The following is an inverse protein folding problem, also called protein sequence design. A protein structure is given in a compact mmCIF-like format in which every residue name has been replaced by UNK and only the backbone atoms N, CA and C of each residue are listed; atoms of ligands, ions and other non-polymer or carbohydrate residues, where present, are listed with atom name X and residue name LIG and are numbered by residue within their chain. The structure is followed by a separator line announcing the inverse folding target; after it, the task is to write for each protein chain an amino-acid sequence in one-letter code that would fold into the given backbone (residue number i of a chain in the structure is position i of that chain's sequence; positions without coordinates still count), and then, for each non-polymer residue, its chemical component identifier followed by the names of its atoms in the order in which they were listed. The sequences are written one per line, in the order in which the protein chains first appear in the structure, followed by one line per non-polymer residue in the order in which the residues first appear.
data_IF_562117768501
#
_entry.id   IF_562117768501
#
_cell.length_a   1.000
_cell.length_b   1.000
_cell.length_c   1.000
_cell.angle_alpha   90.00
_cell.angle_beta   90.00
_cell.angle_gamma   90.00
#
_symmetry.space_group_name_H-M   'P 1'
#
loop_
_entity.id
_entity.type
_entity.pdbx_description
1 polymer ?
#
# COMPACT_ATOMS: atom_id res chain seq x y z
N UNK A 1 7.44 -51.92 -26.38
CA UNK A 1 8.11 -50.59 -25.85
C UNK A 1 7.74 -49.47 -26.59
N UNK A 2 7.30 -49.02 -27.57
CA UNK A 2 6.41 -47.56 -27.48
C UNK A 2 5.29 -47.72 -26.52
N UNK A 3 4.63 -48.11 -26.88
CA UNK A 3 3.16 -48.39 -25.60
C UNK A 3 3.46 -47.78 -24.18
N UNK A 4 5.04 -48.34 -23.90
CA UNK A 4 5.03 -48.25 -22.22
C UNK A 4 6.15 -46.48 -22.36
N UNK A 5 6.22 -46.17 -23.20
CA UNK A 5 6.87 -45.05 -23.50
C UNK A 5 6.18 -43.39 -23.19
N UNK A 6 4.74 -44.39 -24.29
CA UNK A 6 3.66 -43.20 -24.13
C UNK A 6 3.08 -42.94 -22.98
N UNK A 7 2.84 -43.97 -22.39
CA UNK A 7 2.29 -43.96 -20.79
C UNK A 7 3.43 -43.50 -20.15
N UNK A 8 4.24 -43.61 -19.95
CA UNK A 8 5.07 -43.28 -18.70
C UNK A 8 5.76 -41.74 -19.57
N UNK A 9 5.19 -41.14 -20.30
CA UNK A 9 4.92 -39.83 -20.91
C UNK A 9 4.11 -39.17 -20.37
N UNK A 10 2.89 -39.39 -20.44
CA UNK A 10 1.37 -38.91 -20.00
C UNK A 10 1.65 -39.19 -18.28
N UNK A 11 1.91 -40.00 -17.68
CA UNK A 11 1.92 -40.33 -15.79
C UNK A 11 3.09 -39.33 -16.07
N UNK A 12 4.41 -38.91 -16.29
CA UNK A 12 4.94 -37.93 -16.15
C UNK A 12 4.38 -36.42 -16.20
N UNK A 13 3.81 -35.93 -16.96
CA UNK A 13 2.72 -35.02 -17.31
C UNK A 13 1.54 -34.76 -16.10
N UNK A 14 0.86 -35.97 -15.82
CA UNK A 14 -0.10 -35.76 -14.42
C UNK A 14 0.66 -35.94 -13.04
N UNK A 15 2.18 -36.05 -13.09
CA UNK A 15 2.90 -36.18 -11.67
C UNK A 15 3.40 -34.55 -11.92
N UNK A 16 4.01 -34.09 -12.85
CA UNK A 16 3.69 -32.42 -12.78
C UNK A 16 3.05 -31.58 -12.15
N UNK A 17 1.79 -31.83 -12.95
CA UNK A 17 0.36 -31.21 -11.87
C UNK A 17 0.03 -30.86 -10.96
N UNK A 18 0.34 -32.81 -10.49
CA UNK A 18 -0.15 -33.35 -8.82
C UNK A 18 0.33 -32.44 -8.54
N UNK A 19 1.83 -32.28 -8.25
CA UNK A 19 3.22 -32.14 -8.01
C UNK A 19 2.55 -30.33 -7.50
N UNK A 20 2.49 -29.74 -8.59
CA UNK A 20 1.90 -28.35 -8.73
C UNK A 20 0.80 -27.63 -7.83
N UNK A 21 -0.22 -28.85 -8.10
CA UNK A 21 -1.50 -28.82 -7.12
C UNK A 21 -1.01 -29.07 -5.80
N UNK A 22 -0.48 -30.26 -5.58
CA UNK A 22 0.24 -30.51 -3.75
C UNK A 22 0.83 -29.88 -3.51
N UNK A 23 1.90 -28.64 -3.99
CA UNK A 23 2.48 -27.67 -3.32
C UNK A 23 1.87 -26.43 -2.77
N UNK A 24 0.60 -26.22 -3.59
CA UNK A 24 0.33 -25.13 -3.46
C UNK A 24 -1.29 -25.11 -2.13
N UNK A 25 -1.36 -27.07 -2.12
CA UNK A 25 -2.30 -26.78 -0.80
C UNK A 25 -1.73 -27.07 0.10
N UNK A 26 -0.30 -27.61 0.29
CA UNK A 26 0.23 -27.83 1.04
C UNK A 26 1.10 -26.28 1.82
N UNK A 27 0.80 -25.37 1.19
CA UNK A 27 1.10 -24.08 1.29
C UNK A 27 0.26 -23.77 2.28
N UNK A 28 -0.86 -23.98 1.59
CA UNK A 28 -2.28 -23.52 2.53
C UNK A 28 -2.54 -23.46 3.79
N UNK A 29 -2.32 -25.28 3.71
CA UNK A 29 -2.47 -25.81 5.16
C UNK A 29 -1.40 -25.72 6.04
N UNK A 30 -0.28 -25.75 5.59
CA UNK A 30 1.08 -25.41 6.80
C UNK A 30 1.90 -24.68 6.93
N UNK A 31 1.62 -23.25 5.71
CA UNK A 31 2.10 -22.03 5.72
C UNK A 31 1.90 -21.28 6.59
N UNK A 32 2.84 -20.20 6.90
CA UNK A 32 2.70 -19.49 8.08
C UNK A 32 1.66 -18.19 7.67
N UNK A 33 0.45 -18.29 8.13
CA UNK A 33 -0.41 -17.01 8.20
C UNK A 33 0.17 -15.72 8.34
N UNK A 34 0.00 -14.97 7.12
CA UNK A 34 0.39 -13.17 7.41
C UNK A 34 -1.21 -12.44 6.78
N UNK A 35 -0.96 -11.51 7.30
CA UNK A 35 -2.09 -10.39 6.61
C UNK A 35 -1.23 -9.10 6.21
N UNK A 36 -1.84 -9.28 4.87
CA UNK A 36 -0.93 -8.28 4.03
C UNK A 36 -2.42 -7.06 3.91
N UNK A 37 -2.30 -5.96 3.88
CA UNK A 37 -3.07 -4.65 3.45
C UNK A 37 -3.35 -4.48 2.15
N UNK A 38 -4.35 -4.61 1.55
CA UNK A 38 -4.51 -3.71 -0.31
C UNK A 38 -4.23 -2.35 0.27
N UNK A 39 -3.62 -1.92 -0.94
CA UNK A 39 -3.87 -0.28 -1.39
C UNK A 39 -5.22 -0.10 -2.24
N UNK A 40 -5.78 1.34 -2.49
CA UNK A 40 -7.23 1.70 -3.34
C UNK A 40 -6.17 1.05 -4.55
N UNK A 41 -7.56 0.44 -5.78
CA UNK A 41 -7.52 0.26 -6.71
C UNK A 41 -8.94 0.23 -7.01
N UNK A 42 -9.00 0.93 -8.01
CA UNK A 42 -9.84 0.43 -9.05
C UNK A 42 -10.62 -0.63 -9.93
N UNK A 43 -11.07 -1.60 -9.95
CA UNK A 43 -11.24 -2.40 -10.62
C UNK A 43 -12.06 -3.12 -12.02
N UNK A 44 -11.66 -3.06 -13.26
CA UNK A 44 -12.75 -3.91 -13.92
C UNK A 44 -11.67 -4.42 -15.09
N UNK A 45 -12.11 -6.30 -15.16
CA UNK A 45 -11.95 -6.73 -16.16
C UNK A 45 -13.60 -7.69 -15.85
N UNK A 46 -14.66 -7.48 -17.33
CA UNK A 46 -15.79 -8.13 -17.26
C UNK A 46 -15.85 -9.23 -17.68
N UNK A 47 -14.64 -10.28 -18.21
CA UNK A 47 -14.80 -11.18 -19.60
C UNK A 47 -13.77 -12.78 -18.48
N UNK A 48 -13.64 -12.72 -17.00
CA UNK A 48 -13.10 -13.60 -16.75
C UNK A 48 -13.23 -14.09 -15.70
N UNK A 49 -14.96 -14.18 -14.86
CA UNK A 49 -15.66 -14.30 -13.88
C UNK A 49 -15.76 -13.01 -12.55
N UNK A 50 -16.01 -13.66 -11.89
CA UNK A 50 -15.83 -12.85 -10.12
C UNK A 50 -14.67 -12.53 -9.88
N UNK A 51 -13.67 -11.73 -10.15
CA UNK A 51 -12.48 -11.83 -8.97
C UNK A 51 -12.22 -10.26 -8.85
N UNK A 52 -11.55 -9.73 -7.88
CA UNK A 52 -11.23 -8.69 -7.00
C UNK A 52 -9.55 -8.49 -7.74
N UNK A 53 -9.06 -7.45 -8.24
CA UNK A 53 -7.85 -7.00 -8.36
C UNK A 53 -7.41 -6.32 -7.02
N UNK A 54 -6.32 -6.84 -6.57
CA UNK A 54 -5.43 -6.41 -5.63
C UNK A 54 -4.42 -5.53 -6.07
N UNK A 55 -4.09 -4.73 -5.07
CA UNK A 55 -2.85 -4.49 -5.46
C UNK A 55 -2.08 -3.56 -3.66
N UNK A 56 -1.48 -4.11 -3.51
CA UNK A 56 -0.40 -3.30 -1.92
C UNK A 56 0.79 -2.87 -2.39
N UNK A 57 1.23 -2.28 -0.97
CA UNK A 57 2.57 -0.82 -1.15
C UNK A 57 3.39 -1.64 -1.44
N UNK A 58 3.48 -3.05 -1.28
CA UNK A 58 5.13 -4.05 -1.95
C UNK A 58 4.72 -3.75 -3.18
N UNK A 59 3.84 -3.53 -4.31
CA UNK A 59 3.68 -3.60 -5.62
C UNK A 59 4.85 -2.73 -6.41
N UNK A 60 4.87 -1.19 -5.46
CA UNK A 60 5.76 -0.69 -6.08
C UNK A 60 6.71 0.20 -5.17
N UNK A 61 8.05 -0.15 -5.15
CA UNK A 61 8.73 0.02 -3.78
C UNK A 61 10.03 0.86 -4.36
N UNK A 62 10.37 1.65 -3.73
CA UNK A 62 11.32 2.76 -3.70
C UNK A 62 12.94 2.09 -4.03
N UNK A 63 13.76 2.55 -4.78
CA UNK A 63 15.05 1.99 -5.01
C UNK A 63 15.60 2.21 -3.67
N UNK A 64 15.69 3.37 -3.15
CA UNK A 64 16.19 3.10 -1.58
C UNK A 64 16.17 2.07 -0.64
N UNK A 65 14.95 1.14 -0.87
CA UNK A 65 14.48 0.04 0.08
C UNK A 65 14.81 -1.24 -0.62
N UNK A 66 15.67 -1.27 -1.62
CA UNK A 66 16.60 -2.12 -2.32
C UNK A 66 17.63 -2.39 -1.93
N UNK A 67 17.92 -3.60 -1.10
CA UNK A 67 19.47 -4.03 -0.85
C UNK A 67 19.88 -4.84 -1.61
N UNK A 68 21.05 -5.09 -2.17
CA UNK A 68 21.89 -5.69 -2.95
C UNK A 68 23.25 -5.41 -3.19
N UNK A 69 23.75 -6.32 -3.71
CA UNK A 69 25.23 -5.93 -4.23
C UNK A 69 24.77 -4.98 -5.61
N UNK A 70 24.29 -5.27 -6.43
CA UNK A 70 24.00 -4.83 -7.79
C UNK A 70 23.16 -3.62 -7.54
N UNK A 71 23.27 -2.30 -8.18
CA UNK A 71 22.12 -1.42 -7.85
C UNK A 71 21.47 -1.63 -8.66
N UNK A 72 19.67 -0.84 -7.97
CA UNK A 72 18.46 -1.20 -8.29
C UNK A 72 18.19 -0.93 -10.19
N UNK A 73 19.02 -0.02 -10.76
CA UNK A 73 18.83 -0.05 -12.00
C UNK A 73 18.96 -1.07 -12.81
N UNK A 74 19.86 -2.20 -12.29
CA UNK A 74 20.45 -3.16 -13.29
C UNK A 74 19.54 -4.48 -13.51
N UNK A 75 18.36 -4.31 -12.29
CA UNK A 75 16.80 -5.25 -12.77
C UNK A 75 16.28 -5.08 -13.86
N UNK A 76 16.11 -6.67 -14.53
CA UNK A 76 15.30 -6.16 -15.53
C UNK A 76 14.02 -6.98 -15.83
N UNK A 77 13.36 -7.03 -16.33
CA UNK A 77 11.60 -7.62 -16.39
C UNK A 77 11.63 -8.98 -16.30
N UNK A 78 11.45 -9.76 -15.29
CA UNK A 78 11.06 -10.91 -14.77
C UNK A 78 12.10 -11.50 -14.20
N UNK A 79 12.99 -10.93 -13.93
CA UNK A 79 14.10 -10.59 -12.54
C UNK A 79 13.38 -11.11 -11.10
N UNK A 80 13.85 -12.40 -10.24
CA UNK A 80 13.47 -13.26 -9.34
C UNK A 80 14.02 -11.88 -8.35
N UNK A 81 13.32 -11.80 -7.81
CA UNK A 81 13.14 -10.68 -6.21
C UNK A 81 12.29 -11.32 -5.52
N UNK A 82 12.94 -10.74 -4.21
CA UNK A 82 12.18 -11.29 -2.35
C UNK A 82 11.94 -10.03 -1.74
N UNK A 83 10.70 -9.90 -1.53
CA UNK A 83 10.29 -8.69 -0.41
C UNK A 83 9.88 -9.15 0.98
N UNK A 84 11.05 -8.45 1.60
CA UNK A 84 11.66 -9.06 3.09
C UNK A 84 10.48 -8.61 3.89
N UNK A 85 9.54 -9.25 4.80
CA UNK A 85 8.30 -8.91 5.27
C UNK A 85 8.74 -8.44 7.25
N UNK A 86 8.39 -7.50 7.37
CA UNK A 86 8.23 -6.98 8.91
C UNK A 86 6.90 -6.94 9.99
N UNK A 87 6.59 -7.88 11.02
CA UNK A 87 5.72 -7.20 11.84
C UNK A 87 5.01 -6.40 11.63
N UNK A 88 3.48 -5.62 11.75
CA UNK A 88 3.42 -4.56 12.62
C UNK A 88 2.48 -4.72 13.50
N UNK A 89 2.48 -3.94 14.63
CA UNK A 89 1.82 -3.82 15.92
C UNK A 89 -0.07 -4.22 15.68
N UNK A 90 -1.25 -4.93 14.88
CA UNK A 90 -1.53 -5.07 14.07
C UNK A 90 -1.93 -6.65 13.22
N UNK A 91 -0.86 -7.31 13.22
CA UNK A 91 -0.80 -8.69 12.55
C UNK A 91 -1.04 -8.63 11.35
N UNK A 92 -0.49 -7.20 10.54
CA UNK A 92 -0.61 -6.90 9.15
C UNK A 92 1.26 -6.20 9.10
N UNK A 93 1.49 -7.26 7.76
CA UNK A 93 2.85 -7.35 7.84
C UNK A 93 3.20 -5.86 6.95
N UNK A 94 4.20 -5.51 6.87
CA UNK A 94 4.57 -4.57 5.63
C UNK A 94 6.32 -4.79 5.41
N UNK A 95 6.14 -3.96 3.82
CA UNK A 95 7.71 -4.27 3.70
C UNK A 95 8.80 -4.36 4.85
N UNK A 96 9.57 -4.56 5.03
CA UNK A 96 11.05 -4.40 5.33
C UNK A 96 11.92 -3.59 4.19
N UNK A 97 12.22 -4.12 3.39
CA UNK A 97 13.10 -4.30 2.35
C UNK A 97 12.86 -4.95 1.02
N UNK A 98 13.22 -4.81 -0.16
CA UNK A 98 13.45 -5.63 -1.22
C UNK A 98 15.04 -5.97 -1.70
N UNK A 99 15.23 -7.18 -1.87
CA UNK A 99 16.58 -8.10 -2.19
C UNK A 99 15.92 -9.01 -3.27
N UNK A 100 17.73 -9.22 -4.70
CA UNK A 100 17.79 -10.13 -5.50
C UNK A 100 18.25 -11.50 -4.96
N UNK A 101 18.55 -11.54 -3.40
CA UNK A 101 19.07 -12.80 -2.88
C UNK A 101 18.18 -13.61 -2.01
N UNK A 102 17.93 -14.84 -2.09
CA UNK A 102 16.96 -15.59 -1.75
C UNK A 102 17.43 -15.45 0.18
N UNK A 103 16.19 -14.78 1.18
CA UNK A 103 17.04 -15.10 2.56
C UNK A 103 17.03 -15.85 3.22
N UNK A 104 17.76 -16.48 4.09
CA UNK A 104 18.26 -17.73 4.58
C UNK A 104 17.29 -17.65 5.85
N UNK A 105 16.15 -16.68 6.23
CA UNK A 105 15.70 -16.76 7.85
C UNK A 105 14.50 -15.52 7.39
N UNK A 106 13.76 -15.66 8.43
CA UNK A 106 12.69 -14.59 8.04
C UNK A 106 11.46 -14.28 6.94
N UNK A 107 10.42 -14.40 7.01
CA UNK A 107 9.08 -13.72 6.25
C UNK A 107 9.56 -13.08 5.12
N UNK A 108 9.19 -13.50 3.84
CA UNK A 108 9.86 -13.08 2.85
C UNK A 108 8.85 -13.56 2.11
N UNK A 109 8.16 -12.59 0.68
CA UNK A 109 7.61 -12.98 -0.56
C UNK A 109 8.29 -13.33 -2.07
N UNK A 110 8.42 -13.48 -2.43
CA UNK A 110 9.01 -14.18 -4.03
C UNK A 110 8.00 -13.40 -4.80
N UNK A 111 8.46 -12.57 -5.19
CA UNK A 111 8.01 -11.56 -6.78
C UNK A 111 9.18 -11.75 -7.90
N UNK A 112 8.73 -11.15 -9.37
CA UNK A 112 9.23 -10.79 -10.07
C UNK A 112 8.87 -9.35 -10.55
N UNK A 113 10.01 -8.79 -11.10
CA UNK A 113 9.82 -7.10 -11.52
C UNK A 113 9.31 -7.37 -12.69
N UNK A 114 7.76 -6.71 -12.85
CA UNK A 114 7.21 -6.32 -13.81
C UNK A 114 7.46 -5.26 -14.73
N UNK A 115 7.98 -4.50 -15.04
CA UNK A 115 8.54 -3.62 -15.50
C UNK A 115 9.80 -3.21 -15.38
N UNK A 116 10.35 -2.28 -16.17
CA UNK A 116 12.15 -1.92 -16.18
C UNK A 116 12.03 -1.04 -15.07
N UNK A 117 13.13 -0.89 -14.05
CA UNK A 117 13.00 0.35 -13.25
C UNK A 117 13.09 1.64 -14.17
N UNK A 118 12.04 2.01 -13.20
CA UNK A 118 11.97 3.65 -13.73
C UNK A 118 11.39 4.76 -12.74
N UNK A 119 12.25 6.00 -12.36
CA UNK A 119 11.16 6.81 -11.79
C UNK A 119 11.88 6.29 -10.49
N UNK A 120 13.23 5.46 -10.09
CA UNK A 120 12.91 5.16 -8.80
C UNK A 120 12.23 4.25 -8.19
N UNK A 121 11.79 3.62 -8.83
CA UNK A 121 10.64 3.01 -8.07
C UNK A 121 10.98 1.06 -9.16
N UNK A 122 11.25 0.46 -8.41
CA UNK A 122 11.03 -1.08 -8.48
C UNK A 122 9.20 -1.08 -8.64
N UNK A 123 8.61 -2.05 -9.76
CA UNK A 123 7.07 -2.69 -9.47
C UNK A 123 7.23 -4.04 -9.83
N UNK A 124 6.91 -4.80 -8.53
CA UNK A 124 6.98 -6.13 -8.03
C UNK A 124 5.52 -6.95 -8.62
N UNK A 125 5.63 -7.76 -9.09
CA UNK A 125 4.21 -9.00 -8.82
C UNK A 125 4.64 -9.85 -8.02
N UNK A 126 4.08 -10.08 -7.46
CA UNK A 126 3.61 -12.03 -6.59
C UNK A 126 2.93 -12.73 -6.54
N UNK A 127 2.12 -12.32 -7.98
CA UNK A 127 0.79 -13.90 -8.20
C UNK A 127 -0.14 -13.84 -7.18
N UNK A 128 -0.43 -12.54 -6.64
CA UNK A 128 -1.24 -12.50 -5.23
C UNK A 128 -2.07 -11.35 -5.61
N UNK A 129 -2.33 -10.99 -6.89
CA UNK A 129 -2.69 -9.71 -7.01
C UNK A 129 -3.91 -9.91 -7.44
N UNK A 130 -4.19 -11.16 -7.56
CA UNK A 130 -6.15 -11.73 -8.00
C UNK A 130 -6.63 -12.41 -6.92
N UNK A 131 -8.23 -12.10 -6.66
CA UNK A 131 -8.67 -12.75 -5.12
C UNK A 131 -9.67 -13.30 -6.06
N UNK A 132 -9.92 -14.31 -6.16
CA UNK A 132 -11.27 -15.46 -7.18
C UNK A 132 -12.26 -15.08 -6.11
N UNK A 133 -13.77 -15.34 -6.44
CA UNK A 133 -14.93 -15.00 -5.44
C UNK A 133 -16.07 -15.63 -5.91
N UNK A 134 -17.04 -16.14 -4.99
CA UNK A 134 -18.25 -16.40 -5.69
C UNK A 134 -18.66 -15.60 -6.47
N UNK A 135 -19.66 -15.96 -7.27
CA UNK A 135 -20.42 -15.10 -8.52
C UNK A 135 -21.21 -14.18 -7.40
N UNK A 136 -21.68 -13.04 -7.97
CA UNK A 136 -21.99 -11.86 -7.17
C UNK A 136 -20.85 -11.33 -5.84
N UNK A 137 -19.90 -11.62 -5.37
CA UNK A 137 -19.29 -11.54 -4.49
C UNK A 137 -18.22 -10.01 -4.27
N UNK A 138 -18.14 -10.34 -5.52
CA UNK A 138 -17.08 -9.00 -6.09
C UNK A 138 -18.14 -7.97 -6.43
N UNK A 139 -18.88 -7.37 -6.53
CA UNK A 139 -19.64 -6.56 -5.97
C UNK A 139 -20.40 -5.48 -4.66
N UNK A 140 -20.17 -7.01 -3.87
CA UNK A 140 -19.54 -6.81 -2.46
C UNK A 140 -18.84 -6.33 -2.24
N UNK A 141 -17.87 -6.83 -2.58
CA UNK A 141 -16.64 -6.23 -2.20
C UNK A 141 -16.50 -4.78 -2.00
N UNK A 142 -16.44 -4.70 -4.10
CA UNK A 142 -16.45 -3.36 -4.26
C UNK A 142 -17.37 -1.81 -3.54
N UNK A 143 -18.59 -2.49 -3.07
CA UNK A 143 -19.67 -1.49 -2.57
C UNK A 143 -18.82 -1.37 -1.31
N UNK A 144 -18.16 -2.17 -0.44
CA UNK A 144 -17.44 -2.45 1.00
C UNK A 144 -15.87 -1.93 1.11
N UNK A 145 -15.55 -1.80 -0.14
CA UNK A 145 -14.06 -0.78 -0.35
C UNK A 145 -14.27 0.21 -1.15
N UNK A 146 -15.77 0.96 -1.19
CA UNK A 146 -16.45 2.46 -1.64
C UNK A 146 -15.74 3.09 -2.75
N UNK A 147 -15.59 3.69 -3.40
CA UNK A 147 -15.93 4.61 -4.32
C UNK A 147 -14.69 5.26 -4.11
N UNK A 148 -14.15 6.35 -5.32
CA UNK A 148 -13.00 7.57 -5.20
C UNK A 148 -12.99 8.81 -4.36
N UNK A 149 -14.68 8.84 -4.16
CA UNK A 149 -15.08 10.11 -2.94
C UNK A 149 -15.47 9.88 -1.92
N UNK A 150 -16.11 8.09 -1.81
CA UNK A 150 -16.36 8.27 -0.72
C UNK A 150 -15.30 7.09 0.08
N UNK A 151 -15.57 6.92 1.87
CA UNK A 151 -15.19 6.22 2.60
C UNK A 151 -14.32 4.91 1.64
N UNK A 152 -13.19 4.59 1.84
CA UNK A 152 -12.54 3.99 2.06
C UNK A 152 -12.17 2.52 2.79
N UNK A 153 -12.65 1.83 2.81
CA UNK A 153 -12.22 0.50 3.62
C UNK A 153 -11.08 -0.37 2.86
N UNK A 154 -9.87 -0.11 3.64
CA UNK A 154 -8.87 -1.10 3.13
C UNK A 154 -9.25 -2.90 3.58
N UNK A 155 -8.74 -3.89 2.34
CA UNK A 155 -8.97 -5.34 2.78
C UNK A 155 -7.56 -6.02 3.40
N UNK A 156 -7.48 -6.47 4.43
CA UNK A 156 -6.68 -7.21 4.22
C UNK A 156 -6.85 -8.64 4.55
N UNK A 157 -6.03 -9.12 3.85
CA UNK A 157 -5.58 -10.36 2.66
C UNK A 157 -4.67 -11.44 3.61
N UNK A 158 -5.35 -12.51 4.20
CA UNK A 158 -4.84 -13.60 4.88
C UNK A 158 -4.37 -14.66 3.76
N UNK A 159 -2.55 -14.62 3.68
CA UNK A 159 -2.04 -15.48 3.26
C UNK A 159 -1.35 -16.39 3.79
N UNK A 160 -1.29 -17.89 3.10
CA UNK A 160 -0.34 -18.32 4.00
C UNK A 160 1.09 -19.09 3.08
N UNK A 161 2.06 -18.45 3.69
CA UNK A 161 3.76 -18.33 3.27
C UNK A 161 4.06 -19.72 3.08
N UNK A 162 5.07 -20.29 2.25
CA UNK A 162 5.70 -21.43 1.84
C UNK A 162 7.34 -20.84 2.20
N UNK A 163 8.07 -21.79 2.72
CA UNK A 163 9.58 -21.75 2.67
C UNK A 163 10.29 -21.14 1.37
N UNK A 164 9.68 -21.15 0.16
CA UNK A 164 10.29 -20.32 -0.66
C UNK A 164 9.76 -19.20 -1.16
N UNK A 165 9.12 -18.89 -0.23
CA UNK A 165 8.23 -17.02 -0.44
C UNK A 165 7.31 -17.02 -1.33
N UNK A 166 6.81 -18.51 -1.71
CA UNK A 166 5.58 -17.86 -2.42
C UNK A 166 4.32 -18.39 -1.58
N UNK A 167 3.14 -17.42 -1.60
CA UNK A 167 2.11 -17.18 -0.85
C UNK A 167 0.90 -17.49 -1.94
N UNK A 168 -0.35 -18.18 -1.03
CA UNK A 168 -1.69 -18.34 -1.51
C UNK A 168 -2.59 -17.81 -0.77
N UNK A 169 -3.65 -17.19 -1.10
CA UNK A 169 -4.41 -16.54 -0.67
C UNK A 169 -5.35 -17.23 0.39
N UNK A 170 -5.46 -16.81 1.09
CA UNK A 170 -6.85 -18.25 2.58
C UNK A 170 -7.18 -17.29 2.64
N UNK A 171 -7.71 -16.22 2.89
CA UNK A 171 -8.84 -15.60 3.32
C UNK A 171 -8.96 -14.23 3.66
N UNK A 172 -9.86 -13.18 3.64
CA UNK A 172 -9.61 -11.82 4.09
C UNK A 172 -10.44 -11.34 5.27
N UNK A 173 -10.02 -9.71 5.45
CA UNK A 173 -11.01 -8.91 6.56
C UNK A 173 -10.91 -7.78 6.36
N UNK A 174 -11.68 -6.65 6.84
CA UNK A 174 -11.67 -5.45 6.69
C UNK A 174 -10.89 -4.69 7.25
N UNK A 175 -10.13 -3.69 7.33
CA UNK A 175 -9.60 -2.77 7.89
C UNK A 175 -10.58 -2.43 9.28
N UNK A 176 -9.86 -2.48 10.57
CA UNK A 176 -10.67 -1.48 11.46
C UNK A 176 -11.48 0.17 11.16
N UNK A 177 -10.42 0.66 10.38
CA UNK A 177 -10.26 2.04 9.85
C UNK A 177 -10.27 2.31 8.30
N UNK A 178 -11.56 2.72 8.13
CA UNK A 178 -11.41 3.50 6.71
C UNK A 178 -10.96 4.80 6.57
N UNK A 179 -10.58 4.85 5.19
CA UNK A 179 -9.89 6.69 5.06
C UNK A 179 -10.91 7.38 3.85
N UNK A 180 -10.99 8.49 3.99
CA UNK A 180 -11.86 9.19 3.06
C UNK A 180 -10.57 10.36 2.88
N UNK A 181 -10.60 11.08 1.49
CA UNK A 181 -9.70 12.16 0.49
C UNK A 181 -10.71 12.92 -0.08
N UNK A 182 -10.80 14.32 0.73
CA UNK A 182 -11.54 15.12 -0.43
C UNK A 182 -10.35 16.35 -0.88
N UNK A 183 -10.56 16.96 -1.66
CA UNK A 183 -9.87 18.02 -2.02
C UNK A 183 -10.52 19.16 -2.22
N UNK A 184 -10.19 20.17 -1.44
CA UNK A 184 -10.84 21.79 -1.39
C UNK A 184 -10.23 22.69 -2.60
N UNK A 185 -10.36 22.57 -3.55
CA UNK A 185 -9.75 22.89 -4.39
C UNK A 185 -10.39 24.50 -4.69
N UNK A 186 -10.18 25.40 -3.78
CA UNK A 186 -10.76 27.00 -3.65
C UNK A 186 -10.93 27.43 -5.00
N UNK A 187 -12.63 27.39 -5.55
CA UNK A 187 -12.60 28.15 -6.23
C UNK A 187 -11.95 27.62 -7.71
N UNK A 188 -12.70 27.10 -8.64
CA UNK A 188 -12.97 27.39 -9.87
C UNK A 188 -12.44 27.87 -11.24
N UNK A 189 -11.50 27.67 -12.26
CA UNK A 189 -11.27 28.20 -13.77
C UNK A 189 -11.88 29.49 -13.97
N UNK A 190 -13.16 29.27 -13.35
CA UNK A 190 -13.70 30.99 -13.67
C UNK A 190 -13.12 31.85 -13.24
N UNK A 191 -13.20 32.39 -11.92
CA UNK A 191 -12.28 33.35 -11.17
C UNK A 191 -10.80 33.98 -11.41
N UNK A 192 -10.03 32.71 -11.91
CA UNK A 192 -9.07 32.70 -12.24
C UNK A 192 -7.85 33.33 -13.62
N UNK A 193 -9.01 33.72 -14.29
CA UNK A 193 -8.16 33.89 -15.83
C UNK A 193 -7.35 32.64 -15.96
N UNK A 194 -7.64 32.88 -17.65
CA UNK A 194 -6.68 31.83 -18.45
C UNK A 194 -5.06 32.02 -18.03
N UNK A 195 -4.79 30.86 -17.70
CA UNK A 195 -2.85 30.81 -17.68
C UNK A 195 -2.69 30.71 -16.12
N UNK A 196 -3.94 31.00 -15.22
CA UNK A 196 -2.89 31.61 -14.10
C UNK A 196 -2.42 30.09 -13.38
N UNK A 197 -1.12 30.40 -12.45
CA UNK A 197 -0.29 29.19 -11.45
C UNK A 197 -1.12 28.53 -10.90
N UNK A 198 -1.02 27.18 -11.24
CA UNK A 198 -1.44 26.00 -10.54
C UNK A 198 -1.02 26.23 -8.51
N UNK A 199 -1.90 26.42 -7.51
CA UNK A 199 -2.01 26.16 -6.20
C UNK A 199 -2.25 25.22 -5.55
N UNK A 200 -1.51 25.12 -4.51
CA UNK A 200 -1.42 23.56 -3.48
C UNK A 200 -2.41 23.71 -2.95
N UNK A 201 -3.56 22.33 -3.32
CA UNK A 201 -4.75 22.30 -2.72
C UNK A 201 -5.07 22.21 -0.94
N UNK A 202 -5.65 22.61 -0.32
CA UNK A 202 -6.12 21.93 0.95
C UNK A 202 -6.59 20.94 0.23
N UNK A 203 -6.15 19.13 1.37
CA UNK A 203 -6.98 18.63 1.59
C UNK A 203 -7.23 17.94 2.41
N UNK A 204 -8.70 17.24 2.88
CA UNK A 204 -9.42 17.05 4.08
C UNK A 204 -9.05 15.52 3.99
N UNK A 205 -8.69 15.02 4.95
CA UNK A 205 -8.61 13.98 5.25
C UNK A 205 -9.45 13.12 6.57
N UNK A 206 -10.11 12.29 5.72
CA UNK A 206 -11.25 11.42 7.20
C UNK A 206 -11.06 10.16 7.79
N UNK A 207 -10.57 10.04 8.56
CA UNK A 207 -10.60 8.54 9.22
C UNK A 207 -11.53 7.78 9.92
N UNK A 208 -12.56 7.20 9.79
CA UNK A 208 -13.52 6.66 10.25
C UNK A 208 -13.34 5.36 11.43
N UNK A 209 -13.75 5.36 12.41
CA UNK A 209 -13.48 3.71 13.03
C UNK A 209 -14.57 2.83 12.59
N UNK A 210 -14.68 1.73 11.68
CA UNK A 210 -15.61 0.99 10.90
C UNK A 210 -15.68 0.05 11.48
N UNK A 211 -15.38 -0.47 12.60
CA UNK A 211 -15.20 -1.26 13.67
C UNK A 211 -16.27 -1.43 15.15
N UNK A 212 -16.63 -2.44 15.63
CA UNK A 212 -17.92 -2.37 16.56
C UNK A 212 -17.40 -2.01 17.59
N UNK A 213 -15.97 -2.03 18.14
CA UNK A 213 -15.00 -1.28 19.36
C UNK A 213 -14.94 0.01 18.77
N UNK A 214 -14.45 0.58 20.48
CA UNK A 214 -13.70 1.75 20.43
C UNK A 214 -12.38 1.52 19.75
N UNK A 215 -11.52 1.91 18.92
CA UNK A 215 -10.47 2.34 18.74
C UNK A 215 -9.58 3.64 19.13
N UNK A 216 -8.16 3.62 18.96
CA UNK A 216 -7.46 5.03 19.24
C UNK A 216 -6.83 5.45 17.86
N UNK A 217 -6.46 6.45 17.68
CA UNK A 217 -5.59 6.76 16.40
C UNK A 217 -4.72 7.94 17.15
N UNK A 218 -3.71 8.37 16.67
CA UNK A 218 -2.62 9.65 17.29
C UNK A 218 -2.32 10.55 15.70
N UNK A 219 -2.74 11.31 16.19
CA UNK A 219 -2.31 12.73 15.55
C UNK A 219 -2.06 14.01 16.18
N UNK A 220 -1.37 14.90 16.05
CA UNK A 220 -1.33 16.30 16.37
C UNK A 220 -1.25 17.12 16.09
N UNK A 221 -1.21 18.17 16.09
CA UNK A 221 -1.16 19.66 15.50
C UNK A 221 -0.23 20.09 14.25
N UNK A 222 1.18 19.59 14.06
CA UNK A 222 1.17 19.11 13.29
C UNK A 222 1.10 18.16 12.03
N UNK A 223 0.37 17.13 12.35
CA UNK A 223 -0.50 16.28 11.79
C UNK A 223 0.92 15.30 11.20
N UNK A 224 1.89 15.19 12.12
CA UNK A 224 2.47 14.09 12.52
C UNK A 224 2.37 12.63 11.92
N UNK A 225 0.78 11.83 12.51
CA UNK A 225 0.34 11.00 11.87
C UNK A 225 0.32 10.95 10.42
N UNK A 226 0.19 11.78 9.95
CA UNK A 226 0.25 11.94 7.93
C UNK A 226 1.74 12.16 7.43
N UNK A 227 1.71 11.93 6.19
CA UNK A 227 3.11 11.66 5.22
C UNK A 227 2.50 11.85 3.80
N UNK A 228 3.62 12.24 3.32
CA UNK A 228 3.09 12.26 1.24
C UNK A 228 3.75 11.34 0.84
N UNK A 229 3.14 10.85 -0.02
CA UNK A 229 3.93 9.63 -0.99
C UNK A 229 3.83 10.20 -2.55
N UNK A 230 4.78 9.63 -3.15
CA UNK A 230 4.50 10.41 -4.67
C UNK A 230 4.48 8.68 -5.47
N UNK A 231 3.61 8.69 -6.49
CA UNK A 231 3.35 7.97 -7.24
C UNK A 231 4.52 7.73 -8.16
N UNK A 232 5.12 8.47 -8.82
CA UNK A 232 6.69 8.53 -9.52
C UNK A 232 6.30 8.14 -10.93
N UNK A 233 5.31 8.58 -11.44
CA UNK A 233 4.58 8.21 -12.81
C UNK A 233 5.66 9.01 -13.66
N UNK A 234 6.45 10.19 -13.40
CA UNK A 234 7.32 10.82 -14.64
C UNK A 234 8.38 11.10 -14.50
N UNK A 235 9.10 9.92 -13.33
CA UNK A 235 10.26 9.21 -13.28
C UNK A 235 11.02 10.34 -12.12
N UNK A 236 10.04 11.48 -11.63
CA UNK A 236 10.52 12.16 -10.64
C UNK A 236 10.47 11.68 -9.78
N UNK A 237 11.53 12.39 -8.26
CA UNK A 237 11.14 11.55 -6.84
C UNK A 237 11.22 12.67 -5.91
N UNK A 238 10.22 12.38 -5.30
CA UNK A 238 10.27 13.83 -3.90
C UNK A 238 9.77 13.11 -2.72
N UNK A 239 10.58 13.84 -1.77
CA UNK A 239 10.55 13.15 -0.35
C UNK A 239 10.01 14.98 0.17
N UNK A 240 10.01 14.37 1.08
CA UNK A 240 9.01 15.36 2.47
C UNK A 240 10.49 16.28 3.01
N UNK A 241 10.43 17.89 3.14
CA UNK A 241 10.74 18.74 2.92
C UNK A 241 11.26 18.84 4.78
N UNK A 242 10.37 18.59 5.34
CA UNK A 242 10.07 18.34 6.52
C UNK A 242 10.23 17.49 7.65
N UNK A 243 11.48 17.49 8.48
CA UNK A 243 11.99 16.35 9.00
C UNK A 243 11.44 16.35 10.80
N UNK A 244 10.08 17.56 10.78
CA UNK A 244 9.53 17.32 12.32
C UNK A 244 9.18 16.17 13.21
N UNK A 245 8.47 15.72 12.15
CA UNK A 245 7.82 14.32 12.53
C UNK A 245 8.67 12.79 12.25
N UNK A 246 10.15 12.94 12.57
CA UNK A 246 11.09 11.59 11.70
C UNK A 246 12.09 12.07 12.98
N UNK A 247 11.64 10.99 13.84
CA UNK A 247 10.72 9.84 14.02
C UNK A 247 9.52 11.06 14.89
N UNK A 248 8.35 10.61 14.63
CA UNK A 248 7.39 10.95 15.43
C UNK A 248 7.25 10.29 16.74
N UNK A 249 7.27 10.70 17.85
CA UNK A 249 7.08 10.41 19.44
C UNK A 249 5.76 10.57 19.32
N UNK A 250 5.08 9.51 20.32
CA UNK A 250 3.83 9.72 20.81
C UNK A 250 4.11 10.32 22.28
N UNK A 251 2.79 10.90 22.25
CA UNK A 251 2.38 11.92 23.25
C UNK A 251 1.23 11.33 23.71
N UNK A 252 0.46 11.17 25.34
CA UNK A 252 -0.52 11.24 25.33
C UNK A 252 -1.38 12.29 24.99
N UNK A 253 -1.20 13.63 24.52
CA UNK A 253 -2.30 14.08 23.91
C UNK A 253 -2.40 14.03 22.84
N UNK A 254 -1.55 13.41 22.17
CA UNK A 254 -2.25 13.06 20.65
C UNK A 254 -3.34 12.12 20.32
N UNK A 255 -3.05 11.68 21.59
CA UNK A 255 -3.97 10.25 21.25
C UNK A 255 -5.75 10.82 21.28
N UNK A 256 -6.22 9.87 20.03
CA UNK A 256 -7.37 10.53 19.97
C UNK A 256 -8.66 9.26 19.81
N UNK A 257 -9.58 9.15 20.90
CA UNK A 257 -10.54 8.03 20.72
C UNK A 257 -11.57 8.23 19.53
N UNK A 258 -11.79 6.99 19.17
CA UNK A 258 -12.88 6.79 18.42
C UNK A 258 -13.77 6.16 18.62
N UNK A 259 -15.26 6.45 18.80
CA UNK A 259 -16.20 5.17 19.20
C UNK A 259 -16.68 4.70 17.56
N UNK A 260 -17.41 3.61 17.77
CA UNK A 260 -18.03 2.82 16.17
C UNK A 260 -18.47 3.92 15.48
N UNK A 261 -18.32 4.13 14.39
CA UNK A 261 -18.87 5.03 13.41
C UNK A 261 -18.05 6.71 13.95
N UNK A 262 -17.67 6.80 14.37
CA UNK A 262 -17.06 7.64 14.94
C UNK A 262 -15.79 8.85 13.35
N UNK A 263 -15.91 9.57 13.18
CA UNK A 263 -14.65 10.30 12.38
C UNK A 263 -13.82 11.44 12.64
N UNK A 264 -12.64 11.02 12.41
CA UNK A 264 -11.52 12.65 12.88
C UNK A 264 -11.64 12.67 11.18
N UNK A 265 -11.09 14.32 11.23
CA UNK A 265 -10.96 15.02 9.96
C UNK A 265 -10.12 15.53 10.44
N UNK A 266 -8.85 15.42 9.23
CA UNK A 266 -7.40 16.70 9.14
C UNK A 266 -7.05 17.42 8.03
N UNK A 267 -7.97 18.57 8.36
CA UNK A 267 -7.45 19.71 7.27
C UNK A 267 -6.19 20.07 6.97
N UNK A 268 -5.68 19.46 5.59
CA UNK A 268 -3.91 19.66 5.41
C UNK A 268 -3.83 20.44 4.32
N UNK A 269 -3.62 22.07 4.41
CA UNK A 269 -2.74 22.66 3.52
C UNK A 269 -1.97 22.35 3.07
N UNK A 270 -1.82 21.63 2.08
CA UNK A 270 -0.27 21.39 1.46
C UNK A 270 0.44 22.78 0.62
N UNK A 271 -0.22 24.18 1.13
CA UNK A 271 0.49 25.02 0.67
C UNK A 271 1.63 26.07 1.71
N UNK A 272 2.04 25.04 2.86
CA UNK A 272 2.12 25.12 4.19
C UNK A 272 3.84 24.26 3.99
N UNK A 273 4.97 25.06 4.72
CA UNK A 273 6.03 24.55 4.50
C UNK A 273 5.97 23.05 4.94
N UNK A 274 5.37 22.39 5.80
CA UNK A 274 4.93 21.22 6.83
C UNK A 274 5.17 20.18 5.25
N UNK A 275 4.72 20.82 4.48
CA UNK A 275 3.97 19.28 3.32
C UNK A 275 5.18 19.67 1.76
N UNK A 276 5.82 20.77 1.98
CA UNK A 276 7.00 21.08 0.91
C UNK A 276 7.79 19.99 1.05
N UNK A 277 8.14 19.68 -0.51
CA UNK A 277 9.14 18.46 -1.02
C UNK A 277 10.45 19.15 -2.02
N UNK A 278 11.03 18.10 -1.36
CA UNK A 278 12.60 18.02 -2.20
C UNK A 278 12.33 17.27 -3.31
N UNK A 279 12.79 18.12 -4.51
CA UNK A 279 12.93 16.96 -5.16
C UNK A 279 14.30 16.46 -5.81
N UNK A 280 14.50 15.40 -6.46
CA UNK A 280 16.04 14.63 -6.17
C UNK A 280 16.62 15.43 -7.33
N UNK A 281 17.93 15.70 -7.09
CA UNK A 281 18.83 16.95 -8.15
C UNK A 281 18.75 18.17 -8.08
N UNK A 282 17.48 18.78 -7.79
CA UNK A 282 17.09 20.26 -7.48
C UNK A 282 17.59 20.77 -6.17
N UNK A 283 17.36 21.90 -5.62
CA UNK A 283 18.37 22.34 -4.75
C UNK A 283 17.05 23.69 -4.39
N UNK A 284 16.55 23.20 -2.99
CA UNK A 284 15.50 23.81 -2.11
C UNK A 284 14.28 23.26 -2.30
N UNK A 285 13.41 23.75 -1.28
CA UNK A 285 11.98 22.84 -1.11
C UNK A 285 11.09 23.95 -1.45
N UNK A 286 10.09 23.13 -2.29
CA UNK A 286 9.30 24.48 -2.53
C UNK A 286 7.81 23.19 -2.54
N UNK A 287 6.86 24.17 -2.11
CA UNK A 287 5.14 23.45 -2.21
C UNK A 287 5.08 22.70 -3.33
N UNK A 288 4.15 21.84 -3.34
CA UNK A 288 3.43 20.03 -4.03
C UNK A 288 3.02 21.01 -5.54
N UNK A 289 2.84 22.56 -5.70
CA UNK A 289 2.47 23.34 -7.03
C UNK A 289 3.54 23.99 -7.28
N UNK A 290 3.93 23.77 -7.08
CA UNK A 290 6.31 24.79 -7.60
C UNK A 290 6.80 23.67 -8.03
N UNK A 291 6.91 22.27 -7.38
CA UNK A 291 7.87 21.59 -7.50
C UNK A 291 7.68 20.59 -8.15
N UNK A 292 6.01 20.54 -8.21
CA UNK A 292 5.54 19.20 -9.04
C UNK A 292 3.88 19.35 -9.12
N UNK A 293 3.59 20.26 -10.49
CA UNK A 293 2.40 20.28 -10.28
C UNK A 293 1.36 19.71 -11.16
N UNK A 294 2.51 18.84 -12.22
CA UNK A 294 1.80 17.35 -12.71
C UNK A 294 2.34 15.85 -12.10
N UNK A 295 2.60 15.85 -11.16
CA UNK A 295 2.46 14.37 -10.23
C UNK A 295 1.25 14.65 -9.37
N UNK A 296 1.36 12.84 -9.40
CA UNK A 296 0.23 12.79 -8.20
C UNK A 296 0.71 11.98 -7.11
N UNK A 297 0.13 12.44 -6.03
CA UNK A 297 0.33 12.06 -4.46
C UNK A 297 -0.83 11.19 -3.45
N UNK A 298 -0.18 10.47 -2.72
CA UNK A 298 -0.91 10.45 -1.86
C UNK A 298 -0.62 10.07 -0.59
N UNK A 299 -1.65 10.53 0.30
CA UNK A 299 -1.47 10.83 1.62
C UNK A 299 -1.47 9.14 2.42
N UNK A 300 -0.63 9.16 3.07
CA UNK A 300 -0.15 7.87 4.18
C UNK A 300 -0.50 8.08 5.17
N UNK A 301 -1.26 7.59 6.17
CA UNK A 301 -1.73 7.46 7.26
C UNK A 301 -0.86 6.69 8.09
N UNK A 302 0.18 7.04 9.16
CA UNK A 302 0.93 6.04 9.43
C UNK A 302 1.24 6.82 11.14
N UNK A 303 0.24 5.90 12.21
CA UNK A 303 0.66 6.18 13.45
C UNK A 303 2.05 5.90 13.93
N UNK A 304 2.53 6.50 15.02
CA UNK A 304 4.06 6.44 15.77
C UNK A 304 3.66 4.86 16.62
N UNK A 305 4.97 3.79 16.10
CA UNK A 305 4.94 2.51 17.18
C UNK A 305 5.11 2.91 18.66
N UNK A 306 3.95 2.06 19.43
CA UNK A 306 4.15 1.68 20.55
C UNK A 306 5.31 0.96 20.88
N UNK A 307 6.39 1.17 21.66
CA UNK A 307 7.44 0.10 21.80
C UNK A 307 7.13 -0.53 23.44
N UNK A 308 7.51 -1.86 23.37
CA UNK A 308 6.93 -2.31 24.99
C UNK A 308 7.58 -1.83 26.05
N UNK A 309 6.27 -1.34 26.87
CA UNK A 309 6.90 -1.04 28.24
C UNK A 309 6.03 1.29 27.95
N UNK A 310 5.61 1.42 26.61
CA UNK A 310 5.09 2.53 26.81
C UNK A 310 3.43 2.71 26.95
N UNK A 311 3.11 3.46 28.35
CA UNK A 311 1.59 3.39 28.71
C UNK A 311 1.54 2.89 28.06
N UNK A 312 0.11 2.00 29.32
CA UNK A 312 -1.28 1.50 29.12
C UNK A 312 -2.48 2.19 28.43
N UNK A 313 -2.25 3.59 27.96
CA UNK A 313 -3.37 3.91 27.15
C UNK A 313 -3.40 3.83 25.87
N UNK A 314 -2.28 3.50 25.52
CA UNK A 314 -2.34 3.07 23.96
C UNK A 314 -2.47 1.65 23.44
N UNK A 315 -3.25 0.98 24.52
CA UNK A 315 -3.43 -0.42 24.16
C UNK A 315 -4.55 -0.61 22.94
N UNK A 316 -5.20 0.37 22.93
CA UNK A 316 -6.35 0.90 22.06
C UNK A 316 -5.61 1.18 20.54
N UNK A 317 -4.19 2.01 20.47
CA UNK A 317 -4.43 2.40 19.59
C UNK A 317 -4.07 1.52 17.87
N UNK A 318 -4.20 2.14 16.94
CA UNK A 318 -5.24 1.42 16.27
C UNK A 318 -3.40 1.43 15.24
N UNK A 319 -2.96 0.56 14.40
CA UNK A 319 -1.21 0.24 14.03
C UNK A 319 -1.11 -0.13 13.06
N UNK A 320 -0.06 -0.01 11.92
CA UNK A 320 -0.40 -0.31 10.42
C UNK A 320 -0.33 1.36 9.76
N UNK A 321 -0.62 0.94 8.54
CA UNK A 321 -0.72 1.99 7.21
C UNK A 321 -1.84 2.43 6.49
N UNK A 322 -2.42 3.55 6.59
CA UNK A 322 -3.79 3.26 5.57
C UNK A 322 -3.29 5.06 4.66
N UNK A 323 -3.83 4.25 3.27
CA UNK A 323 -3.29 4.94 2.03
C UNK A 323 -4.60 5.36 1.62
N UNK A 324 -4.03 6.51 1.35
CA UNK A 324 -5.31 7.48 0.85
C UNK A 324 -5.68 7.46 -1.05
N UNK A 325 -6.94 7.56 -1.77
CA UNK A 325 -6.78 7.87 -3.19
C UNK A 325 -5.77 9.09 -3.42
N UNK A 326 -5.30 8.62 -4.85
CA UNK A 326 -4.29 9.86 -5.14
C UNK A 326 -4.56 10.82 -5.83
N UNK A 327 -4.27 11.67 -5.54
CA UNK A 327 -5.05 13.16 -5.58
C UNK A 327 -3.74 14.30 -6.33
N UNK A 328 -3.74 15.18 -6.98
CA UNK A 328 -3.10 16.12 -8.01
C UNK A 328 -3.26 17.24 -7.47
N UNK A 329 -2.30 18.63 -7.84
CA UNK A 329 -2.10 19.67 -7.32
C UNK A 329 -3.61 20.46 -8.34
N UNK A 330 -3.82 19.98 -9.43
CA UNK A 330 -4.89 20.15 -10.68
C UNK A 330 -6.22 19.97 -10.08
N UNK A 331 -6.58 18.95 -8.73
CA UNK A 331 -8.10 19.20 -8.39
C UNK A 331 -8.43 17.90 -8.72
N UNK A 332 -7.61 16.19 -9.31
CA UNK A 332 -8.13 15.40 -9.81
C UNK A 332 -7.99 14.26 -8.83
N UNK A 333 -8.90 13.75 -7.71
CA UNK A 333 -8.78 12.34 -7.63
C UNK A 333 -8.74 11.45 -7.92
N UNK A 334 -8.11 9.76 -7.73
CA UNK A 334 -7.88 9.04 -8.62
C UNK A 334 -8.83 7.95 -7.66
#
# INVERSE_FOLDING_TARGET
MRKVLIIGLVLSQFAVLAYMAGEREWIRHRGEQVYLRTAPVDPRDPFRGDFVQLSYSLNTIDTARFRSSIPANSLKREDKVYAVLKPSASDVYQLDYLTDRKPSAGLFLQGRVSREVSGGQIQVRYGIEQYFVQQGGGIEIERKRGERDDLQIPMEVAMALGRSGRAVLTDYRWSRIGIRLEQNTVTTEDDRGEGAPPRSPTVILTLKNVSETPLQIADNDAHCGFSLQTEGDTGRRFTMADTRCSPYVLKESDLITLAPGQEYRAELDTALPRWYVLQDGVTGSASLAAAAPNERFRMVYRPPVVLPGMDASANLLWQGELVSPAFSVRGRID
#
